data_IF_329193848893
#
_entry.id   IF_329193848893
#
_cell.length_a   1.000
_cell.length_b   1.000
_cell.length_c   1.000
_cell.angle_alpha   90.00
_cell.angle_beta   90.00
_cell.angle_gamma   90.00
#
_symmetry.space_group_name_H-M   'P 1'
#
loop_
_entity.id
_entity.type
_entity.pdbx_description
1 polymer ?
#
# COMPACT_ATOMS: atom_id res chain seq x y z
N UNK A 1 7.34 -8.01 -18.44
CA UNK A 1 8.58 -7.89 -18.10
C UNK A 1 8.86 -6.75 -17.95
N UNK A 2 9.74 -6.59 -17.40
CA UNK A 2 10.60 -5.04 -17.07
C UNK A 2 10.28 -4.14 -16.13
N UNK A 3 10.15 -4.28 -14.73
CA UNK A 3 9.36 -2.99 -14.12
C UNK A 3 10.33 -3.10 -13.08
N UNK A 4 11.33 -1.96 -13.40
CA UNK A 4 12.65 -1.80 -12.62
C UNK A 4 12.35 -1.31 -10.70
N UNK A 5 13.38 -1.17 -10.03
CA UNK A 5 13.11 -0.43 -9.06
C UNK A 5 13.29 0.76 -8.72
N UNK A 6 13.88 1.54 -9.68
CA UNK A 6 13.70 2.97 -10.02
C UNK A 6 11.67 3.45 -10.39
N UNK A 7 10.98 2.80 -11.42
CA UNK A 7 10.02 2.81 -11.92
C UNK A 7 9.15 1.91 -10.62
N UNK A 8 9.63 1.16 -9.58
CA UNK A 8 8.30 0.98 -8.97
C UNK A 8 7.97 2.01 -7.68
N UNK A 9 9.70 2.93 -7.36
CA UNK A 9 9.88 3.63 -6.44
C UNK A 9 8.94 4.90 -7.39
N UNK A 10 9.13 5.61 -8.04
CA UNK A 10 8.10 6.45 -9.00
C UNK A 10 6.73 6.08 -8.75
N UNK A 11 6.42 5.01 -9.06
CA UNK A 11 5.03 4.69 -9.21
C UNK A 11 4.59 4.88 -7.42
N UNK A 12 5.05 4.28 -6.27
CA UNK A 12 4.36 4.92 -5.22
C UNK A 12 4.50 6.26 -4.56
N UNK A 13 5.44 7.03 -5.08
CA UNK A 13 5.64 8.63 -4.91
C UNK A 13 4.39 9.17 -5.84
N UNK A 14 4.00 8.54 -6.73
CA UNK A 14 3.04 9.23 -7.09
C UNK A 14 0.94 8.57 -7.02
N UNK A 15 1.77 7.51 -6.25
CA UNK A 15 0.20 7.19 -5.42
C UNK A 15 0.17 8.05 -4.22
N UNK A 16 1.37 8.09 -3.88
CA UNK A 16 1.04 8.75 -2.49
C UNK A 16 0.93 10.44 -2.72
N UNK A 17 0.69 10.74 -3.96
CA UNK A 17 1.16 12.29 -4.37
C UNK A 17 -0.49 12.38 -4.73
N UNK A 18 -1.25 11.52 -5.14
CA UNK A 18 -1.89 11.31 -5.70
C UNK A 18 -3.21 10.95 -4.29
N UNK A 19 -2.93 10.61 -2.99
CA UNK A 19 -3.42 10.18 -2.30
C UNK A 19 -3.60 11.30 -1.68
N UNK A 20 -3.03 12.28 -1.59
CA UNK A 20 -2.73 13.74 -1.07
C UNK A 20 -3.63 14.50 -1.95
N UNK A 21 -3.83 14.49 -2.94
CA UNK A 21 -4.61 15.14 -4.55
C UNK A 21 -5.96 15.03 -4.42
N UNK A 22 -6.17 14.05 -4.08
CA UNK A 22 -7.70 13.51 -3.66
C UNK A 22 -8.20 13.51 -2.22
N UNK A 23 -7.63 14.09 -1.37
CA UNK A 23 -8.21 14.33 -0.25
C UNK A 23 -7.92 12.80 0.67
N UNK A 24 -7.32 12.09 0.36
CA UNK A 24 -7.75 10.67 1.47
C UNK A 24 -6.70 11.41 2.56
N UNK A 25 -7.21 10.84 3.93
CA UNK A 25 -7.08 10.82 4.83
C UNK A 25 -5.52 10.63 5.31
N UNK A 26 -5.02 11.96 6.02
CA UNK A 26 -3.42 12.48 6.49
C UNK A 26 -3.65 11.69 7.42
N UNK A 27 -4.13 10.82 8.43
CA UNK A 27 -3.72 10.43 10.18
C UNK A 27 -2.58 10.00 9.71
N UNK A 28 -1.67 9.48 10.79
CA UNK A 28 -0.70 8.34 10.59
C UNK A 28 -1.25 6.94 10.62
N UNK A 29 -2.45 6.82 11.15
CA UNK A 29 -2.72 5.35 11.32
C UNK A 29 -3.10 4.69 10.03
N UNK A 30 -3.93 5.51 9.40
CA UNK A 30 -4.45 5.47 7.65
C UNK A 30 -3.13 5.75 6.79
N UNK A 31 -2.20 6.24 7.01
CA UNK A 31 -1.10 6.58 6.31
C UNK A 31 -0.36 5.17 6.39
N UNK A 32 0.16 4.63 7.53
CA UNK A 32 0.96 3.32 7.69
C UNK A 32 0.66 2.51 7.13
N UNK A 33 -1.08 1.99 7.10
CA UNK A 33 -1.51 1.52 6.44
C UNK A 33 -1.33 1.07 4.96
N UNK A 34 -2.20 2.30 4.69
CA UNK A 34 -2.23 2.67 2.57
C UNK A 34 -0.30 2.23 2.22
N UNK A 35 0.53 3.07 3.57
CA UNK A 35 1.86 2.36 2.71
C UNK A 35 2.48 0.88 2.53
N UNK A 36 1.72 0.27 3.95
CA UNK A 36 2.37 -1.06 3.70
C UNK A 36 1.79 -1.32 2.66
N UNK A 37 0.20 -1.47 2.32
CA UNK A 37 -0.40 -1.87 1.44
C UNK A 37 0.63 -1.90 0.34
N UNK A 38 0.68 -0.26 -0.50
CA UNK A 38 1.17 -0.31 -1.62
C UNK A 38 2.54 -0.69 -1.67
N UNK A 39 3.49 -0.55 -1.05
CA UNK A 39 4.54 -1.42 -0.66
C UNK A 39 4.93 -2.67 -0.84
N UNK A 40 3.84 -3.71 -0.53
CA UNK A 40 3.30 -5.04 -0.35
C UNK A 40 3.38 -4.83 -1.54
N UNK A 41 2.32 -4.59 -2.47
CA UNK A 41 1.65 -4.69 -3.63
C UNK A 41 2.35 -4.26 -4.46
N UNK A 42 3.48 -3.52 -4.76
CA UNK A 42 4.21 -2.71 -5.70
C UNK A 42 5.40 -4.07 -5.92
N UNK A 43 5.83 -5.24 -4.56
CA UNK A 43 6.98 -6.15 -4.60
C UNK A 43 6.53 -7.30 -6.02
N UNK A 44 4.96 -7.26 -5.53
CA UNK A 44 4.62 -8.41 -6.01
C UNK A 44 4.39 -8.36 -7.80
N UNK A 45 3.86 -6.63 -7.22
CA UNK A 45 4.29 -6.40 -8.70
C UNK A 45 5.20 -6.68 -9.82
N UNK A 46 7.01 -6.47 -8.72
CA UNK A 46 7.89 -6.46 -9.94
C UNK A 46 8.55 -7.49 -9.79
N UNK A 47 7.90 -8.69 -9.24
CA UNK A 47 8.04 -10.08 -9.09
C UNK A 47 6.99 -10.37 -10.36
N UNK A 48 6.07 -10.52 -10.47
CA UNK A 48 4.89 -10.88 -11.37
C UNK A 48 5.27 -10.53 -12.62
N UNK A 49 5.91 -9.13 -13.24
CA UNK A 49 6.54 -8.68 -14.05
C UNK A 49 7.60 -9.43 -15.01
N UNK A 50 8.30 -10.14 -14.19
CA UNK A 50 8.96 -10.94 -14.47
C UNK A 50 8.61 -12.51 -14.86
N UNK A 51 7.57 -13.07 -14.78
CA UNK A 51 6.81 -13.83 -15.15
C UNK A 51 6.17 -13.99 -16.28
N UNK A 52 5.90 -15.08 -16.80
CA UNK A 52 4.90 -15.10 -17.66
C UNK A 52 3.04 -14.65 -17.46
N UNK A 53 2.66 -15.63 -18.33
CA UNK A 53 1.00 -15.99 -17.61
C UNK A 53 1.34 -16.81 -15.99
N UNK A 54 1.00 -16.14 -14.99
CA UNK A 54 1.43 -16.55 -13.50
C UNK A 54 0.81 -15.67 -12.67
N UNK A 55 -0.63 -15.37 -12.52
CA UNK A 55 -1.11 -14.93 -11.34
C UNK A 55 -2.25 -15.04 -11.43
N UNK A 56 -2.47 -16.46 -11.30
CA UNK A 56 -3.93 -16.94 -10.53
C UNK A 56 -4.20 -16.38 -9.41
N UNK A 57 -5.53 -15.32 -9.27
CA UNK A 57 -5.78 -14.28 -7.83
C UNK A 57 -6.50 -15.54 -6.86
N UNK A 58 -7.40 -16.19 -7.25
CA UNK A 58 -7.30 -17.40 -6.20
C UNK A 58 -6.13 -18.62 -5.67
N UNK A 59 -5.01 -18.45 -6.31
CA UNK A 59 -4.11 -19.26 -5.29
C UNK A 59 -2.89 -18.66 -5.06
N UNK A 60 -2.82 -17.38 -4.95
CA UNK A 60 -2.12 -16.07 -4.31
C UNK A 60 -2.90 -16.03 -2.56
N UNK A 61 -1.90 -16.07 -2.02
CA UNK A 61 -2.23 -15.40 -0.67
C UNK A 61 -2.41 -14.24 -0.37
N UNK A 62 -3.66 -13.39 -0.18
CA UNK A 62 -4.00 -12.39 -0.12
C UNK A 62 -3.91 -11.94 1.88
N UNK A 63 -2.91 -11.35 2.07
CA UNK A 63 -2.81 -11.26 3.31
C UNK A 63 -3.94 -10.33 4.08
N UNK A 64 -4.23 -10.58 5.61
CA UNK A 64 -5.08 -9.59 5.87
C UNK A 64 -4.47 -8.33 6.18
N UNK A 65 -5.03 -7.29 6.27
CA UNK A 65 -4.70 -6.19 6.15
C UNK A 65 -5.43 -5.32 7.41
N UNK A 66 -4.69 -4.60 8.33
CA UNK A 66 -5.32 -3.77 9.33
C UNK A 66 -4.80 -2.34 9.58
N UNK A 67 -5.01 -2.05 10.58
CA UNK A 67 -4.44 -0.40 10.73
C UNK A 67 -2.84 -0.06 11.04
N UNK A 68 -2.23 -1.26 10.64
CA UNK A 68 -0.26 -1.32 11.57
C UNK A 68 -0.57 -1.16 12.87
N UNK A 69 0.36 -0.60 13.28
CA UNK A 69 1.23 -0.39 15.03
C UNK A 69 0.07 0.28 15.78
N UNK A 70 -0.54 1.09 15.14
CA UNK A 70 -1.31 1.96 15.77
C UNK A 70 -3.23 1.63 15.82
N UNK A 71 -2.74 0.65 15.09
CA UNK A 71 -4.52 -0.03 15.66
C UNK A 71 -5.83 0.45 15.02
N UNK A 72 -5.30 1.81 14.36
CA UNK A 72 -7.35 2.41 14.39
C UNK A 72 -6.90 3.75 14.19
N UNK A 73 -7.75 4.61 13.79
CA UNK A 73 -7.88 6.41 13.61
C UNK A 73 -7.73 6.95 15.37
N UNK A 74 -7.16 7.74 15.47
CA UNK A 74 -6.72 8.65 16.59
C UNK A 74 -8.48 9.02 17.74
N UNK A 75 -8.05 8.30 18.73
CA UNK A 75 -9.34 9.18 19.66
C UNK A 75 -9.42 9.56 20.70
N UNK A 76 -9.78 10.98 20.48
CA UNK A 76 -9.81 12.34 21.65
C UNK A 76 -10.41 11.63 23.01
N UNK A 77 -9.29 11.64 23.91
CA UNK A 77 -9.93 11.37 25.45
C UNK A 77 -11.06 12.40 25.68
N UNK A 78 -11.52 11.35 26.52
CA UNK A 78 -13.10 12.08 27.20
C UNK A 78 -12.25 13.15 27.98
N UNK A 79 -13.21 14.51 27.42
CA UNK A 79 -12.61 15.73 28.35
C UNK A 79 -13.17 15.34 29.69
N UNK A 80 -12.40 15.26 30.89
CA UNK A 80 -12.60 15.51 32.21
C UNK A 80 -13.47 16.81 32.74
#
# INVERSE_FOLDING_TARGET
>A
KHLTEEQRRRWINLLADAADQVGLPDDPEFRSAFMGYVEWGSRLAKMNSNLGETCDPEAEPMPAWGWGVPGGPYRVPDAK
#
